data_IF_806015452869
#
_entry.id   IF_806015452869
#
_cell.length_a   1.000
_cell.length_b   1.000
_cell.length_c   1.000
_cell.angle_alpha   90.00
_cell.angle_beta   90.00
_cell.angle_gamma   90.00
#
_symmetry.space_group_name_H-M   'P 1'
#
loop_
_entity.id
_entity.type
_entity.pdbx_description
1 polymer ?
#
# COMPACT_ATOMS: atom_id res chain seq x y z
N UNK A 1 -41.04 -3.76 -4.22
CA UNK A 1 -41.73 -4.86 -5.84
C UNK A 1 -40.92 -5.74 -6.13
N UNK A 2 -41.01 -6.50 -6.32
CA UNK A 2 -40.74 -8.05 -6.89
C UNK A 2 -40.07 -7.84 -8.23
N UNK A 3 -39.02 -7.43 -8.90
CA UNK A 3 -38.28 -7.58 -9.91
C UNK A 3 -37.84 -9.03 -9.91
N UNK A 4 -38.64 -9.68 -10.25
CA UNK A 4 -38.37 -11.17 -11.36
C UNK A 4 -37.89 -10.53 -12.69
N UNK A 5 -37.23 -10.75 -13.07
CA UNK A 5 -36.88 -10.72 -14.40
C UNK A 5 -38.34 -11.30 -15.65
N UNK A 6 -38.65 -10.59 -16.33
CA UNK A 6 -39.55 -10.98 -17.13
C UNK A 6 -38.90 -12.04 -17.96
N UNK A 7 -39.00 -13.45 -18.55
CA UNK A 7 -38.68 -14.08 -19.65
C UNK A 7 -38.64 -13.74 -20.38
N UNK A 8 -37.65 -13.49 -21.19
CA UNK A 8 -37.43 -13.38 -22.85
C UNK A 8 -37.93 -14.59 -23.44
N UNK A 9 -39.10 -13.82 -24.68
CA UNK A 9 -39.47 -15.13 -25.80
C UNK A 9 -38.39 -16.19 -26.61
N UNK A 10 -37.25 -16.10 -26.06
CA UNK A 10 -36.70 -17.42 -26.57
C UNK A 10 -35.82 -18.51 -25.45
N UNK A 11 -35.92 -18.31 -24.28
CA UNK A 11 -35.21 -18.55 -22.90
C UNK A 11 -33.84 -18.28 -22.58
N UNK A 12 -33.62 -17.23 -23.00
CA UNK A 12 -32.46 -16.96 -23.12
C UNK A 12 -32.44 -15.67 -21.88
N UNK A 13 -31.42 -16.76 -20.65
CA UNK A 13 -30.83 -16.06 -19.63
C UNK A 13 -30.06 -15.28 -19.17
N UNK A 14 -30.03 -14.10 -19.23
CA UNK A 14 -28.88 -12.84 -19.21
C UNK A 14 -28.40 -13.22 -18.12
N UNK A 15 -27.17 -14.24 -17.94
CA UNK A 15 -26.53 -14.41 -16.30
C UNK A 15 -26.42 -13.31 -15.58
N UNK A 16 -27.14 -13.41 -14.28
CA UNK A 16 -27.54 -12.03 -13.17
C UNK A 16 -25.39 -11.82 -12.86
N UNK A 17 -25.51 -10.22 -13.37
CA UNK A 17 -24.26 -9.36 -13.53
C UNK A 17 -23.43 -10.21 -11.84
N UNK A 18 -22.81 -11.06 -11.98
CA UNK A 18 -21.89 -11.58 -10.65
C UNK A 18 -21.05 -11.15 -10.24
N UNK A 19 -20.84 -9.91 -10.82
CA UNK A 19 -19.82 -8.95 -9.74
C UNK A 19 -20.15 -8.52 -8.09
N UNK A 20 -18.90 -9.24 -7.70
CA UNK A 20 -19.59 -9.56 -5.96
C UNK A 20 -18.80 -8.40 -5.63
N UNK A 21 -18.75 -7.81 -4.27
CA UNK A 21 -17.49 -7.03 -3.60
C UNK A 21 -18.08 -7.02 -2.62
N UNK A 22 -17.01 -6.60 -1.39
CA UNK A 22 -17.27 -6.66 0.02
C UNK A 22 -16.60 -5.31 0.58
N UNK A 23 -16.47 -4.45 -0.39
CA UNK A 23 -16.07 -3.07 -0.58
C UNK A 23 -17.58 -1.98 -0.40
N UNK A 24 -18.17 -2.06 -1.10
CA UNK A 24 -18.76 -1.02 -0.79
C UNK A 24 -20.90 -2.00 -1.25
N UNK A 25 -21.47 -1.58 -0.41
CA UNK A 25 -22.88 -1.63 -0.79
C UNK A 25 -24.04 -0.88 -1.02
N UNK A 26 -24.37 -0.44 -2.31
CA UNK A 26 -25.64 0.44 -2.43
C UNK A 26 -26.80 0.26 -2.79
N UNK A 27 -27.77 0.53 -2.24
CA UNK A 27 -28.70 0.34 -2.38
C UNK A 27 -30.00 1.81 -2.27
N UNK A 28 -31.24 1.74 -2.79
CA UNK A 28 -31.95 3.08 -3.10
C UNK A 28 -32.21 3.79 -1.58
N UNK A 29 -31.14 4.53 -1.73
CA UNK A 29 -30.62 5.83 -1.04
C UNK A 29 -29.99 5.59 0.39
N UNK A 30 -29.56 4.27 0.11
CA UNK A 30 -28.48 4.05 1.04
C UNK A 30 -26.81 3.63 0.63
N UNK A 31 -26.02 3.79 1.03
CA UNK A 31 -24.15 3.73 0.52
C UNK A 31 -23.88 3.27 1.99
N UNK A 32 -23.07 2.38 1.78
CA UNK A 32 -22.08 1.66 2.96
C UNK A 32 -20.66 1.14 2.38
N UNK A 33 -19.88 1.39 3.12
CA UNK A 33 -18.67 1.54 2.87
C UNK A 33 -18.41 0.02 3.76
N UNK A 34 -17.39 -1.04 3.67
CA UNK A 34 -17.31 -1.83 4.79
C UNK A 34 -18.35 -1.80 6.20
N UNK A 35 -19.58 -2.15 5.60
CA UNK A 35 -20.68 -2.00 6.31
C UNK A 35 -20.91 -0.82 7.72
N UNK A 36 -20.22 0.06 7.29
CA UNK A 36 -20.06 1.89 8.31
C UNK A 36 -21.37 2.72 6.73
N UNK A 37 -22.28 3.24 7.52
CA UNK A 37 -22.88 4.05 6.42
C UNK A 37 -22.20 5.34 6.16
N UNK A 38 -22.29 5.52 4.64
CA UNK A 38 -21.48 6.50 4.13
C UNK A 38 -21.56 8.16 4.81
N UNK A 39 -22.96 8.44 5.28
CA UNK A 39 -22.65 9.94 5.91
C UNK A 39 -22.23 9.62 7.44
N UNK A 40 -21.99 9.13 7.83
CA UNK A 40 -21.27 8.92 8.96
C UNK A 40 -19.26 8.68 9.04
N UNK A 41 -19.40 7.95 7.42
CA UNK A 41 -17.87 8.32 7.12
C UNK A 41 -17.77 10.16 6.77
N UNK A 42 -18.27 10.30 5.96
CA UNK A 42 -17.79 11.67 5.68
C UNK A 42 -17.43 12.76 7.02
N UNK A 43 -18.92 12.52 7.39
CA UNK A 43 -18.28 13.37 9.05
C UNK A 43 -17.67 13.07 10.13
N UNK A 44 -16.62 11.59 9.92
CA UNK A 44 -15.87 10.96 10.92
C UNK A 44 -14.85 10.90 10.82
N UNK A 45 -13.95 10.30 9.49
CA UNK A 45 -13.24 10.03 8.95
C UNK A 45 -11.99 11.17 8.21
N UNK A 46 -11.12 11.41 8.23
CA UNK A 46 -10.14 11.67 7.55
C UNK A 46 -9.67 10.77 6.17
N UNK A 47 -9.46 11.45 5.36
CA UNK A 47 -8.75 10.97 4.00
C UNK A 47 -8.16 9.46 3.98
N UNK A 48 -6.99 9.40 5.01
CA UNK A 48 -6.10 8.63 5.53
C UNK A 48 -7.12 7.31 6.17
N UNK A 49 -7.76 7.46 6.94
CA UNK A 49 -8.49 6.50 7.78
C UNK A 49 -9.26 5.76 6.95
N UNK A 50 -9.92 6.54 6.10
CA UNK A 50 -10.61 6.18 5.30
C UNK A 50 -10.12 5.28 3.83
N UNK A 51 -9.38 5.31 3.61
CA UNK A 51 -8.26 4.63 2.58
C UNK A 51 -7.70 3.17 3.20
N UNK A 52 -7.37 3.29 4.92
CA UNK A 52 -6.79 2.35 5.90
C UNK A 52 -8.33 1.46 5.77
N UNK A 53 -9.27 1.92 6.26
CA UNK A 53 -10.22 1.46 6.38
C UNK A 53 -11.12 0.55 5.16
N UNK A 54 -10.49 0.93 3.73
CA UNK A 54 -11.06 0.02 2.40
C UNK A 54 -9.73 -1.02 2.41
N UNK A 55 -8.81 -0.66 2.57
CA UNK A 55 -7.70 -1.72 2.44
C UNK A 55 -7.53 -2.39 3.95
N UNK A 56 -7.95 -2.59 4.68
CA UNK A 56 -7.87 -2.95 6.01
C UNK A 56 -8.86 -4.15 6.85
N UNK A 57 -9.94 -3.53 5.93
CA UNK A 57 -11.56 -3.64 6.33
C UNK A 57 -11.71 -3.58 7.92
N UNK A 58 -11.22 -2.30 8.20
CA UNK A 58 -11.41 -2.02 9.79
C UNK A 58 -10.72 -0.64 9.77
N UNK A 59 -11.41 0.02 10.94
CA UNK A 59 -11.04 1.30 11.04
C UNK A 59 -9.38 1.46 12.14
N UNK A 60 -8.59 2.35 11.69
CA UNK A 60 -7.40 2.27 12.51
C UNK A 60 -7.95 2.88 13.81
N UNK A 61 -6.51 2.37 14.89
CA UNK A 61 -6.56 2.84 16.10
C UNK A 61 -5.92 4.16 15.85
N UNK A 62 -6.00 4.99 17.10
CA UNK A 62 -5.20 6.48 17.05
C UNK A 62 -3.73 6.46 16.46
N UNK A 63 -2.64 5.34 17.17
CA UNK A 63 -1.43 5.34 16.29
C UNK A 63 -1.31 4.66 15.07
N UNK A 64 -2.08 3.84 14.59
CA UNK A 64 -2.32 3.59 13.31
C UNK A 64 -2.55 4.69 12.40
N UNK A 65 -4.32 5.08 12.96
CA UNK A 65 -4.45 6.21 12.06
C UNK A 65 -2.90 7.57 11.68
N UNK A 66 -2.46 8.04 12.97
CA UNK A 66 -1.15 8.73 13.20
C UNK A 66 -0.24 8.05 11.57
N UNK A 67 0.27 7.19 12.26
CA UNK A 67 1.16 6.69 11.67
C UNK A 67 0.74 6.57 9.87
N UNK A 68 -0.07 5.87 9.84
CA UNK A 68 -0.44 5.87 8.40
C UNK A 68 -0.76 7.41 7.60
N UNK A 69 -0.66 8.02 8.26
CA UNK A 69 -1.27 9.26 7.50
C UNK A 69 -0.04 10.03 7.23
N UNK A 70 1.25 9.89 7.81
CA UNK A 70 2.44 10.18 8.30
C UNK A 70 2.94 9.62 6.99
N UNK A 71 2.83 7.78 6.93
CA UNK A 71 3.24 7.26 5.44
C UNK A 71 2.84 7.63 4.24
N UNK A 72 1.71 8.43 4.02
CA UNK A 72 1.10 8.77 2.79
C UNK A 72 1.47 10.05 2.64
N UNK A 73 1.86 11.19 3.01
CA UNK A 73 2.47 12.66 3.26
C UNK A 73 3.70 12.40 2.80
N UNK A 74 4.49 11.21 3.18
CA UNK A 74 5.84 11.00 2.66
C UNK A 74 6.11 10.36 1.71
N UNK A 75 5.25 10.23 1.00
CA UNK A 75 5.01 9.51 -0.39
C UNK A 75 4.26 10.31 -1.75
N UNK A 76 3.71 11.59 -0.95
CA UNK A 76 3.50 12.39 -2.13
C UNK A 76 3.86 13.04 -3.26
N UNK A 77 5.38 13.28 -2.81
CA UNK A 77 5.99 13.80 -4.39
C UNK A 77 7.24 13.60 -4.02
N UNK A 78 8.12 13.49 -5.20
CA UNK A 78 9.78 13.26 -5.39
C UNK A 78 10.28 14.17 -6.18
N UNK A 79 9.66 15.07 -6.89
CA UNK A 79 10.00 15.50 -7.67
C UNK A 79 10.47 14.90 -9.16
N UNK A 80 10.91 15.66 -9.96
CA UNK A 80 10.48 15.07 -11.67
C UNK A 80 11.75 14.40 -11.99
N UNK A 81 12.58 13.61 -11.42
CA UNK A 81 13.76 13.18 -11.77
C UNK A 81 12.75 11.73 -11.58
N UNK A 82 12.32 11.05 -10.46
CA UNK A 82 11.73 9.51 -10.71
C UNK A 82 11.23 9.23 -12.62
N UNK A 83 11.00 7.84 -12.59
CA UNK A 83 10.89 7.11 -13.53
C UNK A 83 9.11 7.74 -13.72
N UNK A 84 8.53 7.73 -12.70
CA UNK A 84 7.02 7.94 -12.91
C UNK A 84 6.65 9.32 -13.37
N UNK A 85 7.58 10.71 -12.56
CA UNK A 85 7.23 12.05 -12.47
C UNK A 85 7.79 12.07 -14.25
N UNK A 86 8.43 11.38 -15.00
CA UNK A 86 9.68 11.31 -16.12
C UNK A 86 8.49 10.82 -17.12
N UNK A 87 7.64 9.64 -17.08
CA UNK A 87 6.84 9.34 -17.84
C UNK A 87 5.38 10.09 -18.01
N UNK A 88 4.93 10.72 -16.74
CA UNK A 88 3.51 11.57 -16.93
C UNK A 88 4.10 12.97 -17.45
N UNK A 89 4.96 13.28 -17.57
CA UNK A 89 5.17 14.68 -17.86
C UNK A 89 5.67 14.53 -19.50
N UNK A 90 6.07 13.15 -19.76
CA UNK A 90 6.56 13.28 -21.31
C UNK A 90 5.39 12.78 -22.43
N UNK A 91 4.71 12.36 -21.40
CA UNK A 91 3.20 11.50 -21.75
C UNK A 91 2.10 13.17 -21.83
N UNK A 92 1.94 13.97 -20.69
CA UNK A 92 1.46 15.62 -20.91
C UNK A 92 1.95 15.99 -22.24
N UNK A 93 3.11 16.29 -22.55
CA UNK A 93 4.04 16.64 -23.58
C UNK A 93 3.74 16.71 -24.76
N UNK A 94 2.81 15.59 -24.90
CA UNK A 94 2.31 15.61 -26.23
C UNK A 94 0.96 15.88 -26.48
N UNK A 95 0.61 16.73 -25.43
CA UNK A 95 -1.22 16.99 -25.70
C UNK A 95 -1.75 15.95 -24.95
N UNK A 96 -1.47 14.82 -24.38
CA UNK A 96 -2.25 13.95 -23.69
C UNK A 96 -2.96 14.37 -22.50
N UNK A 97 -4.45 13.97 -21.89
CA UNK A 97 -4.67 14.63 -20.73
C UNK A 97 -4.28 14.29 -19.49
N UNK A 98 -5.02 14.67 -18.61
CA UNK A 98 -4.40 14.57 -17.32
C UNK A 98 -4.43 13.18 -17.01
N UNK A 99 -5.60 12.35 -17.30
CA UNK A 99 -5.71 11.06 -16.63
C UNK A 99 -4.90 10.00 -17.31
N UNK A 100 -4.47 10.36 -18.79
CA UNK A 100 -3.26 9.70 -19.43
C UNK A 100 -2.29 9.49 -19.30
N UNK A 101 -1.67 10.77 -18.26
CA UNK A 101 -0.21 10.87 -18.22
C UNK A 101 -0.29 10.32 -16.43
N UNK A 102 -1.32 10.34 -15.61
CA UNK A 102 -0.67 9.93 -14.15
C UNK A 102 -0.89 8.45 -14.85
N UNK A 103 -2.09 7.85 -15.73
CA UNK A 103 -1.98 6.38 -15.80
C UNK A 103 -0.82 6.28 -16.19
N UNK A 104 -0.03 6.65 -17.16
CA UNK A 104 1.48 6.50 -17.78
C UNK A 104 2.27 6.23 -16.60
N UNK A 105 2.35 7.27 -15.56
CA UNK A 105 3.15 7.86 -14.52
C UNK A 105 2.93 6.19 -13.72
N UNK A 106 1.99 6.11 -13.45
CA UNK A 106 1.78 4.89 -13.02
C UNK A 106 2.15 3.13 -13.50
N UNK A 107 2.01 3.17 -14.64
CA UNK A 107 2.38 2.30 -15.34
C UNK A 107 3.98 2.00 -15.40
N UNK A 108 4.96 2.71 -14.71
CA UNK A 108 6.16 2.82 -15.12
C UNK A 108 6.72 2.46 -13.75
N UNK A 109 5.81 2.16 -13.23
CA UNK A 109 6.47 1.50 -11.68
C UNK A 109 6.61 -0.59 -11.88
N UNK A 110 7.91 -0.69 -11.38
CA UNK A 110 8.20 -1.96 -11.53
C UNK A 110 9.60 -2.63 -10.58
N UNK A 111 10.02 -3.63 -10.80
CA UNK A 111 10.89 -3.96 -10.27
C UNK A 111 11.87 -2.87 -9.47
N UNK A 112 12.01 -1.72 -10.17
CA UNK A 112 13.75 -1.18 -9.77
C UNK A 112 12.70 0.23 -9.48
N UNK A 113 11.47 0.42 -9.86
CA UNK A 113 11.12 1.77 -9.01
C UNK A 113 9.34 1.42 -8.42
N UNK A 114 9.32 1.87 -7.35
CA UNK A 114 8.24 1.37 -6.31
C UNK A 114 8.46 0.04 -5.82
N UNK A 115 8.64 -1.03 -6.45
CA UNK A 115 8.87 -2.37 -6.22
C UNK A 115 9.63 -2.89 -5.21
N UNK A 116 10.66 -1.99 -4.36
CA UNK A 116 11.20 -2.31 -3.36
C UNK A 116 11.06 -2.47 -2.05
N UNK A 117 8.93 -2.25 -2.10
CA UNK A 117 8.75 -1.67 -0.62
C UNK A 117 8.16 -3.11 -0.23
N UNK A 118 7.21 -3.71 -0.88
CA UNK A 118 6.65 -4.95 -0.69
C UNK A 118 7.66 -5.74 -0.24
N UNK A 119 9.04 -6.15 -1.10
CA UNK A 119 9.93 -6.96 -1.32
C UNK A 119 11.12 -6.96 0.64
N UNK A 120 10.89 -5.74 0.82
CA UNK A 120 11.58 -5.43 2.27
C UNK A 120 10.38 -5.96 3.49
N UNK A 121 9.38 -5.22 2.66
CA UNK A 121 8.43 -5.98 4.37
C UNK A 121 8.23 -7.49 4.40
N UNK A 122 8.11 -8.18 3.14
CA UNK A 122 8.18 -9.72 3.45
C UNK A 122 9.53 -9.74 3.89
N UNK A 123 10.82 -9.52 3.52
CA UNK A 123 12.08 -9.66 4.07
C UNK A 123 12.35 -9.48 5.55
N UNK A 124 11.43 -8.50 6.07
CA UNK A 124 11.95 -8.03 7.46
C UNK A 124 10.75 -8.94 8.59
N UNK A 125 9.22 -9.13 7.70
CA UNK A 125 8.52 -9.80 8.15
C UNK A 125 8.98 -11.68 8.29
N UNK A 126 9.40 -11.95 7.38
CA UNK A 126 10.08 -13.49 7.13
C UNK A 126 11.15 -13.64 8.48
N UNK A 127 11.94 -12.73 8.15
CA UNK A 127 13.29 -12.95 8.92
C UNK A 127 12.90 -12.70 10.64
N UNK A 128 11.75 -12.01 11.07
CA UNK A 128 11.82 -12.03 12.22
C UNK A 128 10.66 -12.73 12.55
N UNK A 129 9.68 -13.43 11.90
CA UNK A 129 8.77 -14.69 12.08
C UNK A 129 9.67 -15.73 12.66
N UNK A 130 11.13 -16.26 11.84
CA UNK A 130 11.67 -17.30 11.73
C UNK A 130 12.53 -17.38 13.01
N UNK A 131 12.81 -15.92 13.70
CA UNK A 131 12.95 -16.13 15.31
C UNK A 131 12.52 -16.30 16.12
N UNK A 132 12.99 -17.20 17.31
CA UNK A 132 12.03 -17.49 18.74
C UNK A 132 12.55 -16.53 19.10
N UNK A 133 11.57 -15.46 19.58
CA UNK A 133 11.90 -14.30 20.31
C UNK A 133 11.29 -14.26 21.42
N UNK A 134 10.47 -14.83 22.52
CA UNK A 134 9.64 -15.19 23.03
C UNK A 134 10.80 -15.76 24.70
N UNK A 135 12.03 -15.13 24.84
CA UNK A 135 13.39 -14.51 25.22
C UNK A 135 12.73 -13.57 26.29
N UNK A 136 13.60 -13.31 27.50
CA UNK A 136 13.18 -12.69 28.91
C UNK A 136 14.02 -11.32 28.81
N UNK A 137 15.36 -11.92 28.17
CA UNK A 137 16.32 -11.21 28.25
C UNK A 137 16.48 -10.20 26.85
N UNK A 138 16.07 -9.12 26.40
CA UNK A 138 16.95 -8.23 25.94
C UNK A 138 17.76 -8.67 25.06
N UNK A 139 18.66 -8.36 25.81
CA UNK A 139 19.91 -8.96 24.91
C UNK A 139 20.25 -10.14 23.96
N UNK A 140 19.67 -11.15 25.05
CA UNK A 140 19.62 -12.41 24.01
C UNK A 140 18.46 -12.27 22.64
N UNK A 141 17.46 -11.36 22.62
CA UNK A 141 16.69 -11.04 21.62
C UNK A 141 17.71 -10.13 20.60
N UNK A 142 18.05 -9.02 21.15
CA UNK A 142 19.60 -8.23 20.07
C UNK A 142 20.37 -8.78 19.80
N UNK A 143 21.18 -10.07 20.27
CA UNK A 143 21.71 -10.76 19.56
C UNK A 143 21.52 -11.68 18.47
N UNK A 144 20.60 -12.43 18.38
CA UNK A 144 19.37 -12.87 17.88
C UNK A 144 19.00 -12.29 16.75
N UNK A 145 18.77 -11.08 16.44
CA UNK A 145 18.70 -9.80 15.23
C UNK A 145 19.44 -9.32 14.91
N UNK A 146 20.82 -9.39 15.66
CA UNK A 146 21.85 -8.86 14.92
C UNK A 146 22.78 -9.90 14.02
N UNK A 147 22.58 -11.29 14.68
CA UNK A 147 23.04 -12.50 14.09
C UNK A 147 21.82 -12.29 12.55
N UNK A 148 20.50 -12.71 12.48
CA UNK A 148 20.06 -12.45 11.43
C UNK A 148 20.30 -11.60 10.49
N UNK A 149 20.31 -10.09 10.94
CA UNK A 149 20.79 -9.21 9.36
C UNK A 149 22.35 -9.44 9.20
N UNK A 150 23.11 -10.32 9.58
CA UNK A 150 24.76 -10.48 9.08
C UNK A 150 24.53 -11.58 7.91
N UNK A 151 23.35 -12.60 8.67
CA UNK A 151 23.38 -13.81 7.58
C UNK A 151 22.33 -13.57 6.15
N UNK A 152 21.61 -12.35 6.35
CA UNK A 152 20.53 -11.31 5.31
C UNK A 152 21.80 -10.90 4.79
N UNK A 153 22.52 -10.13 4.95
CA UNK A 153 23.72 -9.14 4.62
C UNK A 153 24.52 -10.44 3.46
N UNK A 154 24.91 -11.14 4.14
CA UNK A 154 26.23 -12.48 3.26
C UNK A 154 25.44 -13.06 2.51
N UNK A 155 23.93 -13.17 2.83
CA UNK A 155 23.45 -13.95 1.70
C UNK A 155 23.42 -12.85 0.08
N UNK A 156 22.63 -11.91 0.14
CA UNK A 156 22.18 -10.78 -0.79
C UNK A 156 23.99 -10.51 -1.40
N UNK A 157 24.81 -10.73 -0.55
CA UNK A 157 26.65 -10.33 -1.40
C UNK A 157 26.86 -11.49 -1.81
N UNK A 158 26.58 -12.53 -1.71
CA UNK A 158 26.76 -13.77 -2.36
C UNK A 158 26.31 -14.31 -3.16
N UNK A 159 25.23 -13.45 -3.72
CA UNK A 159 24.00 -13.51 -5.06
C UNK A 159 24.37 -12.63 -5.50
N UNK A 160 25.33 -11.26 -5.30
CA UNK A 160 25.75 -10.47 -6.43
C UNK A 160 24.25 -9.81 -6.14
N UNK A 161 23.21 -10.06 -5.27
CA UNK A 161 22.19 -8.97 -5.38
C UNK A 161 21.71 -7.76 -4.82
N UNK A 162 21.20 -6.70 -4.78
CA UNK A 162 20.73 -5.65 -3.50
C UNK A 162 19.76 -5.85 -2.94
N UNK A 163 19.99 -5.53 -1.32
CA UNK A 163 19.02 -6.46 -0.25
C UNK A 163 17.95 -4.81 -0.55
N UNK A 164 16.34 -5.66 -0.72
CA UNK A 164 15.50 -4.62 -0.92
C UNK A 164 15.22 -3.88 0.49
N UNK A 165 15.07 -2.75 -0.09
CA UNK A 165 14.83 -1.40 0.93
C UNK A 165 15.97 -0.71 1.18
N UNK A 166 17.06 -1.47 0.53
CA UNK A 166 18.30 -0.74 1.30
C UNK A 166 19.19 0.18 -0.01
N UNK A 167 19.42 1.25 0.03
CA UNK A 167 20.98 1.96 -1.09
C UNK A 167 19.39 3.12 -1.80
N UNK A 168 20.31 4.06 -2.08
CA UNK A 168 19.74 5.56 -2.51
C UNK A 168 20.82 6.41 -3.58
N UNK A 169 19.72 6.68 -4.55
CA UNK A 169 20.97 7.16 -5.26
C UNK A 169 21.47 8.39 -4.97
N UNK A 170 20.14 9.37 -4.01
CA UNK A 170 21.01 10.49 -3.77
C UNK A 170 21.03 10.98 -2.33
N UNK A 171 20.86 9.98 -1.64
CA UNK A 171 20.32 10.15 0.33
C UNK A 171 21.36 8.85 0.42
N UNK A 172 22.58 9.68 1.61
CA UNK A 172 23.06 8.89 2.00
C UNK A 172 22.24 8.50 3.65
N UNK A 173 21.20 9.12 3.92
CA UNK A 173 20.64 9.53 4.88
C UNK A 173 19.31 10.06 4.46
N UNK A 174 18.15 9.21 4.05
CA UNK A 174 16.65 9.44 3.81
C UNK A 174 15.82 10.25 4.59
N UNK A 175 16.07 12.17 4.86
CA UNK A 175 15.29 12.95 5.80
C UNK A 175 13.85 12.25 6.31
N UNK A 176 12.83 11.57 5.47
CA UNK A 176 11.79 11.19 5.41
C UNK A 176 12.19 9.43 6.15
N UNK A 177 12.46 8.79 6.06
CA UNK A 177 12.74 7.61 6.51
C UNK A 177 13.19 7.58 8.13
N UNK A 178 13.95 8.72 8.71
CA UNK A 178 14.67 9.00 9.73
C UNK A 178 13.05 9.69 10.54
N UNK A 179 12.42 10.48 9.75
CA UNK A 179 11.22 11.20 10.45
C UNK A 179 10.23 9.86 11.20
N UNK A 180 9.81 9.47 9.58
CA UNK A 180 9.20 8.08 10.20
C UNK A 180 9.24 7.28 11.28
N UNK A 181 10.39 6.60 11.48
CA UNK A 181 11.26 6.12 12.73
C UNK A 181 10.89 5.95 13.88
N UNK A 182 11.39 7.55 14.03
CA UNK A 182 11.15 8.64 15.21
C UNK A 182 9.71 8.89 15.50
N UNK A 183 8.55 8.99 15.08
CA UNK A 183 7.05 9.04 15.30
C UNK A 183 6.65 7.58 15.01
N UNK A 184 7.51 6.23 14.85
CA UNK A 184 6.59 4.99 15.42
C UNK A 184 6.39 4.65 16.60
N UNK A 185 7.93 4.85 17.17
CA UNK A 185 7.66 5.12 18.96
C UNK A 185 7.02 5.78 19.53
#
# INVERSE_FOLDING_TARGET
MNDNPKPTKNGFKFPENSIKTKITEVKPNELFTRGYNQEDLITNLSFAEMVFLILMERLPDERESKIFNHILVSFCDHGVTPPSTQSARLIASSGANINNAVAGGLLSFGKNHAGAIERAMELFQESISSLNLEETDEKEINNKIARKAIEIVDKYESESERIPGYGHRYHDKDPRAVRLLDSAI
#
